data_IF_644970974724
#
_entry.id   IF_644970974724
#
_cell.length_a   1.000
_cell.length_b   1.000
_cell.length_c   1.000
_cell.angle_alpha   90.00
_cell.angle_beta   90.00
_cell.angle_gamma   90.00
#
_symmetry.space_group_name_H-M   'P 1'
#
loop_
_entity.id
_entity.type
_entity.pdbx_description
1 polymer ?
#
# COMPACT_ATOMS: atom_id res chain seq x y z
N UNK A 1 12.70 13.63 -10.94
CA UNK A 1 12.66 13.35 -11.87
C UNK A 1 11.79 13.96 -12.79
N UNK A 2 12.08 14.10 -14.53
CA UNK A 2 11.18 14.39 -15.32
C UNK A 2 10.59 13.23 -15.94
N UNK A 3 9.20 13.37 -16.54
CA UNK A 3 8.14 11.87 -17.32
C UNK A 3 9.32 11.48 -18.70
N UNK A 4 9.95 12.34 -19.04
CA UNK A 4 10.82 11.98 -20.43
C UNK A 4 11.67 10.83 -19.62
N UNK A 5 12.50 10.76 -18.62
CA UNK A 5 12.94 10.19 -17.76
C UNK A 5 12.90 8.39 -17.93
N UNK A 6 11.15 8.46 -17.83
CA UNK A 6 10.57 7.24 -18.10
C UNK A 6 10.30 6.31 -18.87
N UNK A 7 10.85 7.49 -20.30
CA UNK A 7 10.05 6.86 -21.23
C UNK A 7 11.31 5.37 -21.93
N UNK A 8 10.91 4.57 -22.40
CA UNK A 8 11.82 3.62 -23.06
C UNK A 8 12.32 4.04 -24.74
N UNK A 9 13.60 4.02 -24.88
CA UNK A 9 13.73 4.40 -26.52
C UNK A 9 12.96 3.85 -26.97
N UNK A 10 12.32 4.57 -28.69
CA UNK A 10 11.36 3.80 -29.45
C UNK A 10 9.85 3.52 -29.68
N UNK A 11 9.20 4.04 -28.37
CA UNK A 11 7.65 4.07 -28.61
C UNK A 11 7.01 5.33 -29.36
N UNK A 12 6.08 5.12 -30.09
CA UNK A 12 5.59 6.57 -31.10
C UNK A 12 4.82 7.74 -30.57
N UNK A 13 4.70 8.02 -29.33
CA UNK A 13 4.23 8.94 -28.96
C UNK A 13 5.42 9.23 -27.59
N UNK A 14 5.53 10.63 -27.68
CA UNK A 14 6.05 11.07 -26.63
C UNK A 14 5.12 11.17 -25.04
N UNK A 15 5.83 10.75 -24.07
CA UNK A 15 5.51 10.78 -23.00
C UNK A 15 4.64 12.55 -21.99
N UNK A 16 3.84 13.03 -23.38
CA UNK A 16 3.40 14.91 -22.86
C UNK A 16 2.81 14.50 -21.49
N UNK A 17 2.74 15.84 -20.74
CA UNK A 17 1.44 15.92 -19.48
C UNK A 17 0.35 16.03 -20.19
N UNK A 18 -0.24 16.48 -21.06
CA UNK A 18 -1.20 16.62 -22.17
C UNK A 18 -1.92 14.82 -22.15
N UNK A 19 -1.36 13.83 -22.48
CA UNK A 19 -1.33 12.94 -22.63
C UNK A 19 -1.20 12.36 -20.98
N UNK A 20 -0.90 12.27 -20.60
CA UNK A 20 -0.45 11.47 -18.68
C UNK A 20 -1.71 11.94 -18.47
N UNK A 21 -2.30 13.09 -18.47
CA UNK A 21 -3.51 13.90 -17.64
C UNK A 21 -4.45 13.28 -18.15
N UNK A 22 -4.74 13.17 -19.48
CA UNK A 22 -6.10 12.76 -20.69
C UNK A 22 -6.17 11.29 -19.85
N UNK A 23 -5.16 10.47 -19.79
CA UNK A 23 -4.83 8.71 -19.79
C UNK A 23 -5.50 9.12 -18.02
N UNK A 24 -5.22 9.65 -17.34
CA UNK A 24 -5.01 9.26 -16.12
C UNK A 24 -6.66 9.74 -15.50
N UNK A 25 -7.54 10.65 -16.13
CA UNK A 25 -8.74 11.14 -15.73
C UNK A 25 -9.43 10.36 -16.55
N UNK A 26 -9.79 9.68 -17.66
CA UNK A 26 -10.62 8.59 -18.52
C UNK A 26 -10.51 7.89 -17.42
N UNK A 27 -9.29 6.80 -16.99
CA UNK A 27 -9.07 5.48 -16.19
C UNK A 27 -9.28 6.29 -14.91
N UNK A 28 -9.42 7.44 -13.85
CA UNK A 28 -9.91 7.98 -12.92
C UNK A 28 -11.48 7.71 -13.09
N UNK A 29 -12.56 8.45 -13.90
CA UNK A 29 -13.29 8.20 -14.18
C UNK A 29 -14.06 6.76 -14.44
N UNK A 30 -13.09 5.98 -14.69
CA UNK A 30 -13.72 4.58 -14.90
C UNK A 30 -14.01 3.72 -13.57
N UNK A 31 -12.59 4.14 -12.68
CA UNK A 31 -12.80 3.40 -11.42
C UNK A 31 -13.33 4.46 -10.49
N UNK A 32 -14.09 5.52 -10.68
CA UNK A 32 -14.95 6.32 -9.87
C UNK A 32 -16.57 5.44 -10.08
N UNK A 33 -16.81 5.79 -10.94
CA UNK A 33 -18.08 5.16 -11.63
C UNK A 33 -18.11 3.22 -10.57
N UNK A 34 -17.17 2.83 -10.98
CA UNK A 34 -16.80 1.67 -9.99
C UNK A 34 -17.17 1.45 -8.46
N UNK A 35 -16.77 2.88 -8.09
CA UNK A 35 -16.51 2.99 -6.78
C UNK A 35 -17.93 3.68 -6.26
N UNK A 36 -18.66 4.06 -7.15
CA UNK A 36 -19.89 4.88 -6.52
C UNK A 36 -21.24 3.54 -7.01
N UNK A 37 -20.96 2.72 -7.82
CA UNK A 37 -21.70 1.64 -8.23
C UNK A 37 -21.84 0.40 -6.91
N UNK A 38 -20.48 0.65 -6.61
CA UNK A 38 -20.13 -0.49 -5.35
C UNK A 38 -20.64 0.18 -3.51
N UNK A 39 -21.10 1.64 -3.73
CA UNK A 39 -21.48 2.33 -2.37
C UNK A 39 -20.45 2.60 -1.65
N UNK A 40 -19.73 3.30 -2.13
CA UNK A 40 -18.34 4.11 -1.81
C UNK A 40 -17.16 3.19 -1.13
N UNK A 41 -17.29 1.38 -1.55
CA UNK A 41 -17.06 0.52 -0.50
C UNK A 41 -15.40 0.61 -2.30
N UNK A 42 -14.24 0.10 -0.81
CA UNK A 42 -12.98 -0.09 -1.71
C UNK A 42 -12.70 -1.61 -2.57
N UNK A 43 -13.34 -2.51 -1.67
CA UNK A 43 -13.55 -4.01 -2.04
C UNK A 43 -13.38 -4.27 -3.73
N UNK A 44 -13.95 -3.70 -4.69
CA UNK A 44 -13.75 -3.84 -6.27
C UNK A 44 -12.43 -3.46 -6.51
N UNK A 45 -11.41 -3.00 -5.88
CA UNK A 45 -10.38 -2.32 -5.67
C UNK A 45 -9.15 -3.29 -5.61
N UNK A 46 -9.72 -3.91 -4.56
CA UNK A 46 -8.59 -4.96 -3.41
C UNK A 46 -7.93 -5.62 -4.33
N UNK A 47 -8.13 -6.74 -4.73
CA UNK A 47 -6.95 -7.27 -5.93
C UNK A 47 -6.48 -6.36 -6.12
N UNK A 48 -6.65 -5.64 -7.11
CA UNK A 48 -5.89 -4.88 -8.18
C UNK A 48 -4.69 -4.30 -7.67
N UNK A 49 -5.43 -3.65 -5.87
CA UNK A 49 -4.13 -2.92 -5.48
C UNK A 49 -3.59 -3.81 -4.55
N UNK A 50 -3.57 -5.21 -4.24
CA UNK A 50 -2.69 -6.12 -3.65
C UNK A 50 -2.10 -6.14 -4.55
N UNK A 51 -2.62 -6.58 -6.27
CA UNK A 51 -1.67 -7.10 -6.77
C UNK A 51 -0.27 -6.05 -7.22
N UNK A 52 -0.68 -4.67 -7.15
CA UNK A 52 0.10 -3.63 -7.86
C UNK A 52 1.33 -3.08 -6.35
N UNK A 53 1.32 -3.56 -5.04
CA UNK A 53 1.05 -3.22 -4.04
C UNK A 53 2.77 -3.61 -3.67
N UNK A 54 3.73 -2.97 -3.72
CA UNK A 54 5.19 -2.88 -3.71
C UNK A 54 5.85 -3.82 -2.59
N UNK A 55 4.96 -3.69 -1.29
CA UNK A 55 5.52 -3.74 0.00
C UNK A 55 4.97 -5.54 0.61
N UNK A 56 4.52 -6.13 -0.35
CA UNK A 56 4.09 -7.25 -0.01
C UNK A 56 4.60 -8.34 0.71
N UNK A 57 4.35 -9.05 2.06
CA UNK A 57 5.67 -9.82 2.87
C UNK A 57 6.33 -9.14 3.21
N UNK A 58 6.70 -8.21 3.26
CA UNK A 58 8.04 -7.09 4.04
C UNK A 58 8.38 -7.20 5.50
N UNK A 59 9.24 -8.01 5.83
CA UNK A 59 9.40 -7.78 7.41
C UNK A 59 9.15 -6.48 7.98
N UNK A 60 8.97 -6.30 9.25
CA UNK A 60 9.11 -5.04 9.83
C UNK A 60 8.71 -5.29 11.29
N UNK A 61 9.83 -4.20 11.94
CA UNK A 61 9.97 -4.59 13.58
C UNK A 61 8.76 -3.32 13.81
N UNK A 62 8.48 -3.77 14.69
CA UNK A 62 7.05 -2.71 15.49
C UNK A 62 8.10 -2.37 16.67
N UNK A 63 8.57 -1.08 16.83
CA UNK A 63 8.81 -0.64 18.49
C UNK A 63 7.93 -0.40 19.39
N UNK A 64 6.71 -0.37 19.04
CA UNK A 64 5.89 -0.36 19.96
C UNK A 64 5.31 -0.88 21.36
N UNK A 65 5.81 -1.87 20.73
CA UNK A 65 5.33 -3.35 21.62
C UNK A 65 6.85 -3.88 22.55
N UNK A 66 6.45 -3.87 23.29
CA UNK A 66 7.74 -4.37 24.32
C UNK A 66 7.69 -5.33 24.95
N UNK A 67 8.33 -6.63 24.59
CA UNK A 67 9.22 -6.97 24.03
C UNK A 67 8.92 -6.37 22.22
N UNK A 68 9.96 -5.90 21.77
CA UNK A 68 9.58 -5.27 20.09
C UNK A 68 9.03 -6.50 18.69
N UNK A 69 8.15 -6.68 18.49
CA UNK A 69 7.54 -7.71 17.39
C UNK A 69 8.12 -7.25 16.70
N UNK A 70 8.33 -8.52 15.76
CA UNK A 70 8.61 -8.79 14.03
C UNK A 70 7.34 -9.02 13.50
N UNK A 71 6.65 -8.24 12.57
CA UNK A 71 5.41 -8.83 11.53
C UNK A 71 5.88 -8.78 10.12
N UNK A 72 4.68 -9.18 9.45
CA UNK A 72 5.10 -9.18 7.98
C UNK A 72 3.83 -8.26 7.52
N UNK A 73 4.08 -7.42 6.35
CA UNK A 73 3.09 -6.95 5.79
C UNK A 73 2.07 -8.01 4.76
N UNK A 74 0.83 -8.06 5.14
CA UNK A 74 -0.01 -8.92 4.76
C UNK A 74 -0.80 -8.36 3.34
N UNK A 75 -1.20 -7.14 3.95
CA UNK A 75 -2.45 -6.18 3.15
C UNK A 75 -2.95 -4.70 3.88
N UNK A 76 -3.98 -4.52 3.70
CA UNK A 76 -4.88 -3.69 4.49
C UNK A 76 -6.55 -4.26 4.49
N UNK A 77 -6.27 -3.11 5.23
CA UNK A 77 -7.82 -3.75 5.91
C UNK A 77 -9.02 -2.81 4.97
N UNK A 78 -10.12 -3.62 4.92
CA UNK A 78 -10.97 -3.19 3.36
C UNK A 78 -11.90 -2.24 4.39
N UNK A 79 -12.05 -1.88 5.77
CA UNK A 79 -12.61 -0.53 5.52
C UNK A 79 -12.53 0.53 6.02
N UNK A 80 -11.00 0.59 6.58
CA UNK A 80 -10.26 1.55 7.09
C UNK A 80 -8.63 1.96 6.51
N UNK A 81 -8.63 0.91 5.62
CA UNK A 81 -7.10 1.09 5.13
C UNK A 81 -6.07 0.95 5.75
N UNK A 82 -6.09 0.40 7.20
CA UNK A 82 -4.89 0.25 7.80
C UNK A 82 -3.83 -1.04 7.34
N UNK A 83 -3.34 -0.80 7.95
CA UNK A 83 -2.31 -1.97 7.29
C UNK A 83 -2.22 -3.27 7.71
N UNK A 84 -2.48 -4.02 7.06
CA UNK A 84 -2.72 -5.59 8.23
C UNK A 84 -1.28 -6.04 8.24
N UNK A 85 -0.43 -6.41 9.29
CA UNK A 85 0.43 -7.07 9.87
C UNK A 85 -0.01 -8.79 10.79
N UNK A 86 1.02 -9.44 10.10
CA UNK A 86 1.01 -11.09 10.79
C UNK A 86 2.14 -10.81 11.58
N UNK A 87 2.69 -11.72 13.00
CA UNK A 87 3.94 -12.09 13.60
C UNK A 87 4.58 -13.05 12.77
N UNK A 88 5.64 -12.73 13.05
CA UNK A 88 6.63 -13.89 12.35
C UNK A 88 6.43 -14.95 13.01
N UNK A 89 6.32 -16.35 12.35
CA UNK A 89 6.29 -17.64 12.38
C UNK A 89 7.58 -17.80 14.06
N UNK A 90 7.00 -18.23 15.22
CA UNK A 90 8.58 -18.17 16.30
C UNK A 90 8.04 -16.88 17.41
N UNK A 91 7.37 -16.15 17.14
CA UNK A 91 6.94 -15.18 18.36
C UNK A 91 5.91 -15.79 18.94
N UNK A 92 5.77 -15.18 20.31
CA UNK A 92 5.38 -15.65 21.84
C UNK A 92 3.52 -15.19 21.64
N UNK A 93 2.97 -14.72 20.02
CA UNK A 93 2.02 -14.14 20.36
C UNK A 93 0.99 -15.26 19.06
N UNK A 94 -0.13 -15.23 19.71
CA UNK A 94 -0.92 -16.59 18.91
C UNK A 94 -0.95 -15.89 17.29
N UNK A 95 -0.19 -17.25 16.57
CA UNK A 95 0.23 -17.65 15.55
C UNK A 95 -1.26 -17.13 14.74
N UNK A 96 -1.52 -16.09 14.20
CA UNK A 96 -2.57 -15.79 13.47
C UNK A 96 -3.52 -14.42 13.94
N UNK A 97 -3.50 -13.86 14.68
CA UNK A 97 -3.94 -12.40 15.35
C UNK A 97 -3.25 -11.50 14.47
N UNK A 98 -4.04 -10.47 13.50
CA UNK A 98 -3.79 -9.82 12.57
C UNK A 98 -3.48 -8.53 13.54
N UNK A 99 -2.33 -7.95 13.19
CA UNK A 99 -1.73 -6.56 13.93
C UNK A 99 -2.03 -5.23 12.64
N UNK A 100 -3.09 -4.53 13.64
CA UNK A 100 -3.43 -3.21 12.16
C UNK A 100 -2.72 -2.09 12.79
N UNK A 101 -2.00 -1.99 12.04
CA UNK A 101 -1.18 -0.30 12.09
C UNK A 101 -1.82 0.66 11.54
N UNK A 102 -2.34 2.04 12.31
CA UNK A 102 -3.01 3.06 11.85
C UNK A 102 -2.03 4.30 11.50
N UNK A 103 -2.42 4.98 10.74
CA UNK A 103 -1.28 6.07 10.00
C UNK A 103 -1.02 7.05 10.88
N UNK A 104 -1.98 7.22 12.14
CA UNK A 104 -1.71 8.32 12.79
C UNK A 104 -0.88 8.57 13.81
N UNK A 105 -0.24 7.31 14.74
CA UNK A 105 1.02 6.90 15.40
C UNK A 105 2.48 6.73 15.06
N UNK A 106 2.16 6.83 13.72
CA UNK A 106 3.46 5.97 12.97
C UNK A 106 4.32 6.61 12.01
N UNK A 107 5.50 5.93 11.81
CA UNK A 107 6.37 6.58 11.00
C UNK A 107 6.94 5.46 10.33
N UNK A 108 6.71 4.75 8.94
CA UNK A 108 7.45 3.63 8.14
C UNK A 108 8.64 4.09 7.52
N UNK A 109 9.79 3.71 8.07
CA UNK A 109 11.06 3.98 7.11
C UNK A 109 11.10 2.84 6.72
N UNK A 110 11.12 3.23 5.16
CA UNK A 110 10.60 1.81 4.20
C UNK A 110 12.42 1.13 4.25
N UNK A 111 13.19 1.90 3.92
CA UNK A 111 14.45 1.82 3.33
C UNK A 111 15.22 1.22 4.59
N UNK A 112 14.63 1.14 5.75
CA UNK A 112 15.15 0.31 6.73
C UNK A 112 14.31 -0.75 8.25
N UNK A 113 12.70 -0.99 7.02
CA UNK A 113 11.79 -2.09 7.26
C UNK A 113 11.43 -1.62 8.47
N UNK A 114 11.01 -0.47 9.24
CA UNK A 114 11.31 -0.08 10.64
C UNK A 114 9.56 0.37 10.33
N UNK A 115 8.44 0.39 11.42
CA UNK A 115 7.85 0.91 11.51
C UNK A 115 7.96 1.61 13.26
N UNK A 116 7.88 2.62 13.40
CA UNK A 116 7.89 3.10 14.97
C UNK A 116 7.17 4.62 15.17
N UNK A 117 6.98 4.98 16.39
CA UNK A 117 6.03 6.07 16.63
C UNK A 117 6.73 7.33 16.49
N UNK A 118 5.83 7.80 15.89
CA UNK A 118 6.63 9.84 15.58
C UNK A 118 5.85 9.56 16.89
N UNK A 119 7.21 10.55 17.38
CA UNK A 119 7.22 11.86 18.68
C UNK A 119 6.82 13.02 18.57
#
# INVERSE_FOLDING_TARGET
MSLAQLFPDGLPESLTMENVAANLMATFETMWCQFVEAEGSFEPFLNLYLERWLHSDEPVTLETTTPSTRVRICGISTDNGFLQTLPEPGQSLSSGEFIYLQPDGNSFDMMKGLIKTKK
#
